data_IF_340010805124
#
_entry.id   IF_340010805124
#
_cell.length_a   1.000
_cell.length_b   1.000
_cell.length_c   1.000
_cell.angle_alpha   90.00
_cell.angle_beta   90.00
_cell.angle_gamma   90.00
#
_symmetry.space_group_name_H-M   'P 1'
#
loop_
_entity.id
_entity.type
_entity.pdbx_description
1 polymer ?
#
# COMPACT_ATOMS: atom_id res chain seq x y z
N UNK A 1 -13.36 12.25 6.51
CA UNK A 1 -13.65 10.94 6.65
C UNK A 1 -14.38 10.26 7.53
N UNK A 2 -15.65 9.65 7.60
CA UNK A 2 -16.36 9.11 8.74
C UNK A 2 -15.45 7.27 9.11
N UNK A 3 -14.78 8.14 10.21
CA UNK A 3 -13.47 7.35 10.86
C UNK A 3 -14.41 5.72 10.77
N UNK A 4 -15.77 5.43 11.74
CA UNK A 4 -15.86 3.94 12.01
C UNK A 4 -16.35 3.20 10.36
N UNK A 5 -16.16 4.08 9.46
CA UNK A 5 -16.66 2.99 7.64
C UNK A 5 -15.10 2.65 7.07
N UNK A 6 -14.19 3.55 7.22
CA UNK A 6 -12.72 3.49 6.59
C UNK A 6 -12.24 2.50 6.84
N UNK A 7 -11.58 1.47 6.00
CA UNK A 7 -10.37 -0.02 6.22
C UNK A 7 -8.67 0.74 5.98
N UNK A 8 -8.69 0.26 6.79
CA UNK A 8 -7.00 0.50 6.46
C UNK A 8 -6.46 -0.99 6.19
N UNK A 9 -5.99 -0.48 4.63
CA UNK A 9 -5.69 -1.27 3.60
C UNK A 9 -3.79 -1.33 3.81
N UNK A 10 -2.76 -1.90 4.28
CA UNK A 10 -2.08 -2.70 4.90
C UNK A 10 -0.82 -3.12 3.35
N UNK A 11 -0.51 -2.68 2.42
CA UNK A 11 -0.54 -3.16 1.06
C UNK A 11 1.21 -3.43 0.85
N UNK A 12 1.42 -4.87 0.65
CA UNK A 12 2.66 -5.17 0.58
C UNK A 12 3.99 -4.92 1.18
N UNK A 13 3.87 -4.60 2.30
CA UNK A 13 5.06 -4.23 3.40
C UNK A 13 5.44 -5.48 3.68
N UNK A 14 6.58 -6.15 3.10
CA UNK A 14 7.03 -7.60 3.09
C UNK A 14 8.56 -7.52 3.36
N UNK A 15 9.14 -8.50 3.77
CA UNK A 15 10.36 -8.38 4.20
C UNK A 15 11.50 -8.40 2.60
N UNK A 16 10.58 -9.03 1.38
CA UNK A 16 11.33 -8.77 0.23
C UNK A 16 11.45 -7.04 -0.24
N UNK A 17 10.86 -5.91 0.17
CA UNK A 17 11.18 -4.61 0.01
C UNK A 17 12.27 -4.49 0.26
N UNK A 18 13.07 -5.07 1.03
CA UNK A 18 14.14 -5.00 1.28
C UNK A 18 15.44 -4.98 0.94
N UNK A 19 15.07 -6.24 -0.54
CA UNK A 19 16.22 -6.39 -1.61
C UNK A 19 16.24 -4.84 -2.35
N UNK A 20 16.45 -3.65 -1.98
CA UNK A 20 16.53 -2.39 -2.63
C UNK A 20 17.41 -2.71 -4.11
N UNK A 21 18.64 -3.57 -4.18
CA UNK A 21 19.42 -3.44 -5.51
C UNK A 21 18.29 -3.73 -6.43
N UNK A 22 17.61 -4.95 -6.08
CA UNK A 22 16.52 -6.29 -6.89
C UNK A 22 15.53 -4.68 -7.88
N UNK A 23 14.91 -3.83 -6.66
CA UNK A 23 14.03 -3.00 -7.27
C UNK A 23 14.69 -1.73 -7.91
N UNK A 24 16.06 -1.44 -8.16
CA UNK A 24 16.91 0.34 -8.97
C UNK A 24 17.89 0.52 -8.01
N UNK A 25 18.16 -0.15 -6.44
CA UNK A 25 19.00 0.03 -5.71
C UNK A 25 19.29 2.31 -5.05
N UNK A 26 17.55 2.05 -4.80
CA UNK A 26 17.59 3.35 -4.26
C UNK A 26 16.08 3.00 -3.98
N UNK A 27 15.84 3.60 -2.84
CA UNK A 27 14.40 4.07 -2.21
C UNK A 27 13.89 5.69 -1.11
N UNK A 28 13.00 6.02 -1.48
CA UNK A 28 12.68 7.06 -1.01
C UNK A 28 12.14 6.97 0.30
N UNK A 29 11.61 7.65 1.19
CA UNK A 29 10.66 7.50 2.63
C UNK A 29 11.46 6.16 3.30
N UNK A 30 12.64 6.32 4.03
CA UNK A 30 13.10 5.24 4.92
C UNK A 30 12.34 4.47 6.07
N UNK A 31 11.17 5.83 6.53
CA UNK A 31 10.81 5.84 7.70
C UNK A 31 9.02 5.50 7.19
N UNK A 32 8.91 4.70 5.99
CA UNK A 32 7.27 4.53 5.64
C UNK A 32 6.56 3.34 6.42
N UNK A 33 7.46 2.93 6.64
CA UNK A 33 6.51 1.45 7.47
C UNK A 33 6.40 1.62 8.68
N UNK A 34 7.60 2.75 9.44
CA UNK A 34 6.78 3.22 10.71
C UNK A 34 6.08 3.97 10.85
N UNK A 35 5.51 4.80 9.90
CA UNK A 35 4.47 5.49 9.78
C UNK A 35 3.17 4.63 9.45
N UNK A 36 2.73 3.67 8.18
CA UNK A 36 2.16 2.64 8.65
C UNK A 36 1.97 1.96 9.59
N UNK A 37 2.83 1.19 10.20
CA UNK A 37 2.54 1.08 12.01
C UNK A 37 1.96 1.46 12.56
N UNK A 38 2.47 3.03 13.47
CA UNK A 38 1.75 4.24 13.50
C UNK A 38 0.49 4.25 13.37
N UNK A 39 0.02 3.85 12.20
CA UNK A 39 -1.52 4.23 11.41
C UNK A 39 -2.39 2.63 11.88
N UNK A 40 -1.48 1.73 11.92
CA UNK A 40 -1.82 0.30 12.16
C UNK A 40 -2.95 0.22 13.46
N UNK A 41 -1.75 0.63 14.03
CA UNK A 41 -2.38 0.42 15.97
C UNK A 41 -3.20 1.43 15.83
N UNK A 42 -3.06 2.85 15.29
CA UNK A 42 -4.35 3.53 15.39
C UNK A 42 -5.76 2.72 15.09
N UNK A 43 -5.52 2.37 14.16
CA UNK A 43 -6.68 1.42 13.66
C UNK A 43 -7.21 0.17 14.58
N UNK A 44 -6.19 -0.65 14.95
CA UNK A 44 -6.03 -1.91 16.29
C UNK A 44 -6.59 -1.18 17.52
N UNK A 45 -6.22 0.09 17.79
CA UNK A 45 -6.60 0.53 19.17
C UNK A 45 -8.15 1.06 18.95
N UNK A 46 -8.78 1.25 18.14
CA UNK A 46 -10.19 2.04 17.89
C UNK A 46 -10.98 0.64 17.23
N UNK A 47 -10.61 -0.45 17.08
CA UNK A 47 -11.33 -1.58 16.28
C UNK A 47 -11.51 -1.34 14.91
N UNK A 48 -11.04 -0.47 14.54
CA UNK A 48 -11.58 -0.37 12.98
C UNK A 48 -11.01 -1.59 11.85
N UNK A 49 -11.63 -1.44 10.73
CA UNK A 49 -11.44 -2.70 9.47
C UNK A 49 -10.11 -2.43 9.35
N UNK A 50 -9.25 -3.54 9.08
CA UNK A 50 -8.33 -3.85 8.60
C UNK A 50 -8.21 -4.61 7.79
N UNK A 51 -7.22 -4.65 6.97
CA UNK A 51 -6.89 -5.63 5.31
C UNK A 51 -5.38 -5.56 5.45
N UNK A 52 -4.64 -6.45 5.40
CA UNK A 52 -3.06 -6.49 5.27
C UNK A 52 -3.25 -7.42 3.92
N UNK A 53 -2.86 -6.78 2.87
CA UNK A 53 -2.92 -7.25 1.45
C UNK A 53 -0.59 -7.69 1.11
N UNK A 54 -0.92 -8.72 0.60
CA UNK A 54 0.72 -9.09 0.04
C UNK A 54 0.69 -9.71 -1.08
N UNK A 55 1.75 -9.17 -1.94
CA UNK A 55 2.03 -9.49 -3.50
C UNK A 55 2.68 -11.18 -3.36
N UNK A 56 2.01 -11.90 -4.06
CA UNK A 56 2.61 -13.54 -4.44
C UNK A 56 3.57 -13.27 -5.77
N UNK A 57 4.26 -13.10 -6.47
CA UNK A 57 4.65 -12.79 -7.19
C UNK A 57 4.85 -14.00 -7.56
N UNK A 58 4.80 -14.05 -9.35
CA UNK A 58 4.55 -15.40 -10.42
C UNK A 58 6.06 -15.98 -10.83
N UNK A 59 6.93 -14.94 -10.78
CA UNK A 59 8.55 -14.86 -10.85
C UNK A 59 9.27 -15.42 -9.91
N UNK A 60 9.87 -16.82 -9.97
CA UNK A 60 10.34 -17.87 -9.21
C UNK A 60 11.65 -16.82 -8.50
N UNK A 61 12.10 -15.78 -8.89
CA UNK A 61 13.33 -15.17 -8.88
C UNK A 61 13.15 -14.12 -8.15
N UNK A 62 11.99 -13.31 -7.97
CA UNK A 62 11.30 -12.50 -6.81
C UNK A 62 11.27 -12.85 -6.11
N UNK A 63 12.36 -11.63 -4.99
CA UNK A 63 11.75 -11.94 -3.47
C UNK A 63 10.67 -11.70 -3.03
N UNK A 64 9.42 -10.91 -3.72
CA UNK A 64 8.17 -11.62 -3.29
C UNK A 64 7.55 -13.53 -3.77
N UNK A 65 8.39 -13.91 -4.82
CA UNK A 65 7.65 -15.23 -4.32
C UNK A 65 7.50 -15.97 -3.42
N UNK A 66 6.45 -16.82 -3.17
CA UNK A 66 5.48 -17.80 -2.10
C UNK A 66 6.82 -18.53 -1.80
N UNK A 67 7.90 -18.81 -2.19
CA UNK A 67 8.92 -19.73 -1.85
C UNK A 67 10.44 -19.16 -1.16
N UNK A 68 10.40 -17.97 -0.93
CA UNK A 68 11.31 -17.42 -0.59
C UNK A 68 11.11 -16.30 0.84
N UNK A 69 12.22 -16.23 1.66
CA UNK A 69 11.55 -15.54 2.53
C UNK A 69 11.07 -14.26 2.71
N UNK A 70 11.63 -13.24 1.92
CA UNK A 70 10.85 -12.12 1.59
C UNK A 70 9.37 -12.09 0.97
N UNK A 71 9.03 -12.91 1.18
CA UNK A 71 7.42 -13.00 0.87
C UNK A 71 6.52 -12.74 2.30
N UNK A 72 7.59 -13.16 3.39
CA UNK A 72 7.03 -12.78 4.38
C UNK A 72 6.26 -11.33 5.07
N UNK A 73 5.58 -10.51 5.80
CA UNK A 73 5.30 -9.52 6.07
C UNK A 73 6.23 -9.19 7.17
N UNK A 74 6.98 -7.63 6.92
CA UNK A 74 7.81 -7.12 7.61
C UNK A 74 6.85 -7.13 9.54
N UNK A 75 8.00 -7.79 10.39
CA UNK A 75 7.39 -7.65 12.05
C UNK A 75 6.48 -6.47 12.54
N UNK A 76 7.09 -5.06 12.06
CA UNK A 76 6.39 -4.00 12.60
C UNK A 76 5.15 -3.45 11.79
N UNK A 77 4.56 -4.11 10.59
CA UNK A 77 3.35 -4.76 10.30
C UNK A 77 2.02 -5.72 10.29
N UNK A 78 2.68 -6.64 10.32
CA UNK A 78 2.68 -7.76 10.98
C UNK A 78 1.25 -7.88 11.28
N UNK A 79 0.07 -8.67 10.56
CA UNK A 79 -1.04 -9.61 10.97
C UNK A 79 -0.85 -9.87 12.05
N UNK A 80 -1.60 -9.54 12.96
CA UNK A 80 -2.03 -10.24 14.40
C UNK A 80 -3.76 -11.47 14.38
N UNK A 81 -3.89 -11.84 15.06
CA UNK A 81 -5.21 -12.76 14.72
C UNK A 81 -5.92 -12.24 14.77
N UNK A 82 -6.90 -13.07 13.67
CA UNK A 82 -8.46 -12.39 12.85
C UNK A 82 -8.38 -11.09 11.71
N UNK A 83 -7.50 -10.97 11.66
CA UNK A 83 -6.75 -9.51 10.47
C UNK A 83 -6.95 -10.43 9.64
N UNK A 84 -7.74 -9.85 8.45
CA UNK A 84 -8.04 -10.31 7.17
C UNK A 84 -6.51 -10.69 6.70
N UNK A 85 -6.35 -11.28 5.64
CA UNK A 85 -5.02 -11.21 4.81
C UNK A 85 -5.69 -11.78 3.59
N UNK A 86 -4.87 -10.57 2.46
CA UNK A 86 -5.56 -11.16 0.90
C UNK A 86 -3.99 -11.19 0.01
N UNK A 87 -4.14 -12.30 -0.21
CA UNK A 87 -2.61 -12.51 -1.15
C UNK A 87 -3.47 -12.23 -3.12
N UNK A 88 -2.87 -11.41 -3.16
CA UNK A 88 -2.72 -10.99 -4.83
C UNK A 88 -1.21 -11.88 -5.77
N UNK A 89 -1.31 -11.27 -6.91
CA UNK A 89 -0.44 -12.34 -7.97
C UNK A 89 -0.18 -10.74 -9.17
N UNK A 90 -1.27 -9.76 -8.82
CA UNK A 90 -1.05 -8.64 -9.68
C UNK A 90 -1.07 -7.44 -8.85
N UNK A 91 -0.96 -5.99 -9.55
CA UNK A 91 -0.48 -4.78 -8.94
C UNK A 91 -2.15 -4.36 -7.86
N UNK A 92 -3.01 -4.79 -8.49
CA UNK A 92 -4.29 -4.61 -7.88
C UNK A 92 -4.76 -5.57 -6.71
N UNK A 93 -4.98 -4.80 -5.45
CA UNK A 93 -5.60 -5.55 -4.22
C UNK A 93 -7.00 -6.40 -4.77
N UNK A 94 -7.50 -5.34 -5.55
CA UNK A 94 -9.01 -5.82 -6.15
C UNK A 94 -9.05 -6.82 -7.20
N UNK A 95 -8.04 -7.19 -7.92
CA UNK A 95 -8.35 -8.27 -9.08
C UNK A 95 -7.96 -9.82 -8.31
N UNK A 96 -8.57 -10.81 -8.79
CA UNK A 96 -8.28 -11.61 -8.27
C UNK A 96 -8.70 -12.04 -6.85
N UNK A 97 -8.50 -11.27 -6.07
CA UNK A 97 -9.27 -11.18 -4.68
C UNK A 97 -10.59 -10.94 -4.52
N UNK A 98 -11.07 -11.47 -3.00
CA UNK A 98 -12.11 -11.34 -2.76
C UNK A 98 -12.53 -9.69 -2.02
N UNK A 99 -11.47 -9.01 -1.55
CA UNK A 99 -11.55 -7.67 -1.26
C UNK A 99 -12.90 -7.05 -0.88
N UNK A 100 -12.71 -6.61 -2.07
CA UNK A 100 -13.92 -5.41 -2.44
C UNK A 100 -15.59 -6.40 -2.14
N UNK A 101 -15.94 -7.65 -1.99
CA UNK A 101 -16.74 -8.37 -1.64
C UNK A 101 -17.03 -8.32 -0.14
N UNK A 102 -15.31 -8.50 0.57
CA UNK A 102 -15.40 -8.02 2.12
C UNK A 102 -16.08 -7.00 2.63
N UNK A 103 -14.97 -5.84 1.67
CA UNK A 103 -15.72 -3.94 2.09
C UNK A 103 -17.52 -4.16 1.56
N UNK A 104 -17.73 -4.71 0.81
CA UNK A 104 -19.33 -4.15 0.41
C UNK A 104 -20.05 -4.83 1.91
N UNK A 105 -19.88 -6.12 2.24
CA UNK A 105 -20.67 -6.86 2.74
C UNK A 105 -20.85 -6.61 4.49
N UNK A 106 -19.30 -5.51 4.70
CA UNK A 106 -19.19 -4.59 5.74
C UNK A 106 -19.76 -3.10 5.72
N UNK A 107 -20.54 -3.05 4.58
CA UNK A 107 -21.06 -1.52 4.60
C UNK A 107 -19.78 -0.17 4.34
N UNK A 108 -18.65 -1.05 3.90
CA UNK A 108 -17.10 -0.21 4.13
C UNK A 108 -17.02 0.65 2.40
N UNK A 109 -17.70 1.73 2.42
CA UNK A 109 -17.14 2.59 1.11
C UNK A 109 -16.25 3.46 0.84
N UNK A 110 -15.35 3.79 1.89
CA UNK A 110 -14.09 4.42 2.39
C UNK A 110 -12.53 3.28 2.64
N UNK A 111 -11.40 3.54 1.90
CA UNK A 111 -9.91 3.21 2.24
C UNK A 111 -8.93 4.19 2.45
N UNK A 112 -8.29 3.89 3.63
CA UNK A 112 -6.99 4.44 3.89
C UNK A 112 -5.81 3.31 3.39
N UNK A 113 -4.85 3.71 2.51
CA UNK A 113 -4.12 2.77 1.94
C UNK A 113 -2.48 3.27 2.49
N UNK A 114 -1.62 2.50 2.57
CA UNK A 114 -0.27 2.55 3.36
C UNK A 114 0.30 1.38 2.48
N UNK A 115 1.82 0.91 2.32
CA UNK A 115 2.87 0.43 1.96
C UNK A 115 3.56 0.31 1.02
N UNK A 116 3.51 -0.61 -0.14
CA UNK A 116 4.75 -0.42 -1.32
C UNK A 116 3.95 -0.94 -2.20
N UNK A 117 4.49 -0.81 -3.75
CA UNK A 117 5.34 0.66 -3.76
C UNK A 117 4.45 1.66 -4.32
N UNK A 118 4.70 3.08 -4.18
CA UNK A 118 3.65 4.31 -4.63
C UNK A 118 3.50 3.89 -5.87
N UNK A 119 4.58 3.91 -6.60
CA UNK A 119 3.96 3.97 -8.34
C UNK A 119 3.85 2.77 -9.11
N UNK A 120 3.45 1.61 -8.70
CA UNK A 120 3.44 0.29 -8.82
C UNK A 120 1.63 -0.33 -7.77
N UNK A 121 1.85 -0.93 -6.81
CA UNK A 121 0.84 -1.94 -6.17
C UNK A 121 0.11 -0.43 -5.69
N UNK A 122 0.38 0.84 -4.87
CA UNK A 122 -0.10 1.34 -4.56
C UNK A 122 -1.27 2.07 -5.45
N UNK A 123 -0.57 2.78 -6.73
CA UNK A 123 -1.06 3.60 -7.90
C UNK A 123 -2.20 3.19 -7.96
N UNK A 124 -1.86 1.72 -8.57
CA UNK A 124 -3.14 0.43 -9.09
C UNK A 124 -4.37 -0.09 -8.21
N UNK A 125 -4.27 -0.01 -7.28
CA UNK A 125 -5.22 -0.80 -6.03
C UNK A 125 -5.65 1.21 -5.48
N UNK A 126 -5.33 2.34 -6.05
CA UNK A 126 -5.84 3.76 -5.52
C UNK A 126 -7.18 4.22 -6.78
N UNK A 127 -6.57 3.76 -7.87
CA UNK A 127 -7.08 3.77 -9.21
C UNK A 127 -8.25 2.79 -9.43
N UNK A 128 -7.84 1.55 -9.30
CA UNK A 128 -9.09 0.72 -9.14
C UNK A 128 -10.28 0.98 -8.08
N UNK A 129 -9.78 0.98 -6.75
CA UNK A 129 -10.69 1.78 -5.74
C UNK A 129 -11.39 2.54 -5.66
N UNK A 130 -11.14 3.45 -6.49
CA UNK A 130 -11.32 4.74 -6.96
C UNK A 130 -12.90 4.78 -8.12
N UNK A 131 -12.27 3.62 -9.43
CA UNK A 131 -13.32 3.54 -10.37
C UNK A 131 -14.26 2.25 -9.39
N UNK A 132 -13.88 1.23 -8.80
CA UNK A 132 -15.50 1.07 -8.25
C UNK A 132 -16.12 1.60 -7.12
N UNK A 133 -15.81 2.61 -7.22
CA UNK A 133 -16.60 3.40 -6.52
C UNK A 133 -16.39 3.62 -4.37
N UNK A 134 -14.66 3.57 -4.07
CA UNK A 134 -14.64 3.55 -3.11
C UNK A 134 -14.01 4.75 -2.75
N UNK A 135 -14.01 5.78 -1.69
CA UNK A 135 -13.13 7.00 -1.56
C UNK A 135 -11.63 6.06 -1.21
N UNK A 136 -10.78 6.63 -1.31
CA UNK A 136 -9.79 6.66 -1.43
C UNK A 136 -8.63 7.92 -0.97
N UNK A 137 -8.12 7.24 0.36
CA UNK A 137 -6.87 8.28 0.83
C UNK A 137 -5.72 7.47 0.05
N UNK A 138 -4.55 7.80 0.40
CA UNK A 138 -2.90 7.45 -0.13
C UNK A 138 -2.16 8.53 0.86
N UNK A 139 -1.65 8.11 1.89
CA UNK A 139 -0.40 8.33 2.91
C UNK A 139 0.40 8.26 2.58
N UNK A 140 1.33 9.20 2.17
CA UNK A 140 2.23 10.08 1.32
C UNK A 140 3.18 9.43 2.07
N UNK A 141 3.63 9.58 3.36
CA UNK A 141 4.86 9.03 4.04
C UNK A 141 4.74 8.07 4.35
N UNK A 142 3.61 7.31 4.33
CA UNK A 142 3.72 5.77 4.58
C UNK A 142 3.72 4.79 3.16
N UNK A 143 3.87 5.36 2.23
CA UNK A 143 4.09 4.83 1.18
C UNK A 143 5.81 5.27 0.42
N UNK A 144 6.46 4.31 -0.39
CA UNK A 144 7.53 4.56 -0.92
C UNK A 144 7.70 3.83 -2.18
N UNK A 145 8.76 4.66 -3.21
CA UNK A 145 9.03 3.96 -4.15
C UNK A 145 10.72 3.50 -4.60
N UNK A 146 10.76 2.68 -5.32
CA UNK A 146 12.00 2.92 -6.00
C UNK A 146 12.63 3.76 -7.26
N UNK A 147 13.99 3.70 -7.23
CA UNK A 147 14.15 4.57 -8.70
C UNK A 147 13.60 3.60 -9.77
N UNK A 148 14.40 4.16 -10.69
CA UNK A 148 13.40 4.11 -12.19
C UNK A 148 14.29 4.62 -13.19
N UNK A 149 14.42 3.39 -14.54
CA UNK A 149 14.79 3.91 -15.68
C UNK A 149 13.88 4.21 -16.56
N UNK A 150 13.91 5.26 -17.23
CA UNK A 150 13.06 5.58 -18.30
C UNK A 150 13.38 4.32 -19.94
N UNK A 151 12.62 5.10 -20.83
CA UNK A 151 12.67 4.73 -22.06
C UNK A 151 13.86 4.57 -22.71
N UNK A 152 14.66 6.13 -22.52
CA UNK A 152 16.17 6.83 -22.77
C UNK A 152 17.30 6.11 -22.08
N UNK A 153 17.01 5.60 -21.06
CA UNK A 153 17.80 4.94 -20.21
C UNK A 153 18.25 6.53 -18.88
N UNK A 154 17.23 7.08 -18.93
CA UNK A 154 17.01 8.35 -18.20
C UNK A 154 16.72 8.18 -17.20
N UNK A 155 17.41 8.11 -15.78
CA UNK A 155 17.18 7.74 -14.65
C UNK A 155 16.48 9.14 -13.85
N UNK A 156 15.23 8.44 -13.05
CA UNK A 156 14.33 9.14 -12.29
C UNK A 156 14.77 8.54 -10.45
N UNK A 157 15.07 9.56 -9.99
CA UNK A 157 15.34 9.02 -8.48
C UNK A 157 14.03 8.74 -7.83
N UNK A 158 14.23 7.78 -6.62
CA UNK A 158 13.01 7.25 -6.07
C UNK A 158 12.21 8.25 -5.64
N UNK A 159 12.69 9.44 -4.97
CA UNK A 159 11.47 10.89 -5.24
C UNK A 159 10.90 11.44 -6.09
N UNK A 160 11.38 11.62 -7.24
CA UNK A 160 10.89 12.20 -8.19
C UNK A 160 9.81 10.55 -8.52
N UNK A 161 9.61 9.59 -8.54
CA UNK A 161 8.75 8.75 -9.42
C UNK A 161 7.63 8.68 -8.29
N UNK A 162 8.10 9.12 -6.75
CA UNK A 162 7.38 8.86 -5.79
C UNK A 162 6.16 10.21 -5.78
N UNK A 163 6.61 11.62 -5.97
CA UNK A 163 6.16 12.93 -6.14
C UNK A 163 5.21 13.03 -7.32
N UNK A 164 5.89 12.04 -8.27
CA UNK A 164 4.77 12.52 -9.47
C UNK A 164 3.89 11.35 -9.60
N UNK A 165 4.05 9.94 -9.21
CA UNK A 165 2.89 9.14 -8.66
C UNK A 165 2.06 9.72 -7.78
N UNK A 166 2.58 10.13 -6.94
CA UNK A 166 1.23 10.93 -5.67
C UNK A 166 0.64 12.12 -6.30
N UNK A 167 1.39 13.18 -7.29
CA UNK A 167 0.53 14.01 -7.90
C UNK A 167 -0.61 13.27 -8.95
N UNK A 168 -0.41 11.98 -9.86
CA UNK A 168 -1.25 11.69 -10.88
C UNK A 168 -2.55 11.40 -9.94
N UNK A 169 -2.55 10.55 -8.43
CA UNK A 169 -3.33 10.51 -8.05
C UNK A 169 -4.28 11.20 -7.32
N UNK A 170 -3.78 12.63 -6.79
CA UNK A 170 -4.68 13.01 -5.99
C UNK A 170 -5.44 14.19 -6.25
N UNK A 171 -6.57 14.17 -6.15
CA UNK A 171 -7.81 14.94 -6.72
C UNK A 171 -8.72 14.14 -7.71
N UNK A 172 -7.87 13.20 -8.83
CA UNK A 172 -8.56 12.26 -9.06
C UNK A 172 -9.08 10.78 -8.75
N UNK A 173 -7.79 10.53 -8.12
CA UNK A 173 -8.26 8.80 -7.67
C UNK A 173 -8.18 8.60 -6.23
N UNK A 174 -7.38 9.61 -5.72
CA UNK A 174 -7.38 9.39 -4.52
C UNK A 174 -7.18 11.18 -3.47
N UNK A 175 -7.36 10.98 -2.19
CA UNK A 175 -7.17 12.32 -1.53
C UNK A 175 -5.57 11.61 -1.07
N UNK A 176 -4.78 12.32 -1.03
CA UNK A 176 -3.36 12.08 -0.87
C UNK A 176 -3.29 13.40 0.40
N UNK A 177 -2.40 12.44 1.43
CA UNK A 177 -2.42 13.19 2.82
C UNK A 177 -0.75 12.54 3.26
N UNK A 178 -0.79 13.70 4.55
CA UNK A 178 0.22 13.07 5.12
C UNK A 178 -0.23 12.26 6.16
N UNK A 179 0.52 10.91 7.23
CA UNK A 179 0.52 10.94 8.55
C UNK A 179 -0.47 11.89 9.62
N UNK A 180 0.21 12.86 9.80
CA UNK A 180 -0.47 14.11 10.44
C UNK A 180 -1.73 14.53 10.01
N UNK A 181 -1.70 14.44 8.70
CA UNK A 181 -2.78 15.39 8.21
C UNK A 181 -3.93 14.06 8.09
N UNK A 182 -3.51 12.62 8.41
CA UNK A 182 -4.58 11.89 8.48
C UNK A 182 -5.47 12.29 9.93
N UNK A 183 -4.17 11.92 10.88
CA UNK A 183 -4.59 12.23 12.82
C UNK A 183 -5.34 13.34 13.00
N UNK A 184 -5.20 14.23 12.37
CA UNK A 184 -5.99 15.71 12.34
C UNK A 184 -7.25 15.14 11.67
N UNK A 185 -7.60 14.90 10.95
CA UNK A 185 -8.80 14.32 10.02
C UNK A 185 -10.21 13.12 10.78
N UNK A 186 -9.18 12.18 11.85
CA UNK A 186 -9.66 11.32 12.15
C UNK A 186 -10.70 12.06 13.83
#
# INVERSE_FOLDING_TARGET
MNDKTSALLVIDIQIGMDFVDYYGGERNNPDAEQHASKILEQWRSNGWPIYHVRHSSKHSDSPLHASHEGFAFKPETAPIKDEPIITKDVNSCFIGTDLMIQLKEKGINSVVMVGLTTNHCISTSARMGSNLGLEVAVISDATAAFRQVGIDNQEFSAEMVHQISLANLNGEFAKVMTTNELKESL
#
